data_IF_255609084589
#
_entry.id   IF_255609084589
#
_cell.length_a   1.000
_cell.length_b   1.000
_cell.length_c   1.000
_cell.angle_alpha   90.00
_cell.angle_beta   90.00
_cell.angle_gamma   90.00
#
_symmetry.space_group_name_H-M   'P 1'
#
loop_
_entity.id
_entity.type
_entity.pdbx_description
1 polymer ?
#
# COMPACT_ATOMS: atom_id res chain seq x y z
N UNK A 1 20.44 1.70 -3.20
CA UNK A 1 19.13 1.16 -2.73
C UNK A 1 18.83 1.29 -1.24
N UNK A 2 17.55 1.81 -0.65
CA UNK A 2 17.93 2.14 0.61
C UNK A 2 16.37 1.82 1.28
N UNK A 3 16.31 0.85 1.83
CA UNK A 3 14.80 0.20 2.32
C UNK A 3 14.70 0.85 3.56
N UNK A 4 12.38 1.20 3.59
CA UNK A 4 12.42 1.79 4.87
C UNK A 4 12.76 1.02 6.08
N UNK A 5 12.96 1.09 7.42
CA UNK A 5 13.00 0.96 8.57
C UNK A 5 11.83 -0.17 9.33
N UNK A 6 12.45 -1.36 10.02
CA UNK A 6 11.40 -1.95 10.37
C UNK A 6 10.43 -1.54 11.25
N UNK A 7 8.82 -0.67 11.61
CA UNK A 7 8.40 -0.34 12.26
C UNK A 7 8.89 -0.96 13.96
N UNK A 8 9.00 -0.08 14.66
CA UNK A 8 9.17 -0.95 16.12
C UNK A 8 8.27 -1.45 16.83
N UNK A 9 6.94 -1.73 16.60
CA UNK A 9 5.68 -2.20 17.31
C UNK A 9 6.15 -3.94 16.10
N UNK A 10 6.48 -3.73 15.09
CA UNK A 10 6.67 -4.88 14.27
C UNK A 10 7.67 -5.85 15.12
N UNK A 11 9.00 -4.96 15.25
CA UNK A 11 10.36 -5.52 15.95
C UNK A 11 9.83 -6.30 17.38
N UNK A 12 9.32 -5.34 17.88
CA UNK A 12 8.54 -6.05 19.08
C UNK A 12 7.77 -7.16 19.24
N UNK A 13 7.54 -7.46 18.18
CA UNK A 13 6.39 -8.70 18.34
C UNK A 13 7.04 -9.67 17.70
N UNK A 14 6.92 -10.91 18.11
CA UNK A 14 7.41 -12.16 17.95
C UNK A 14 6.60 -13.43 16.49
N UNK A 15 5.36 -12.44 16.52
CA UNK A 15 4.11 -12.80 15.14
C UNK A 15 3.94 -12.13 14.28
N UNK A 16 4.44 -10.88 14.25
CA UNK A 16 4.68 -10.16 13.51
C UNK A 16 5.10 -10.38 12.06
N UNK A 17 4.09 -10.32 10.83
CA UNK A 17 4.36 -10.74 9.72
C UNK A 17 4.98 -9.20 8.64
N UNK A 18 5.54 -9.44 7.52
CA UNK A 18 5.25 -8.15 6.70
C UNK A 18 4.87 -8.44 5.53
N UNK A 19 3.48 -7.53 5.61
CA UNK A 19 1.85 -7.84 4.62
C UNK A 19 2.67 -7.67 2.91
N UNK A 20 3.10 -7.16 2.44
CA UNK A 20 3.83 -6.42 1.23
C UNK A 20 4.80 -5.42 1.40
N UNK A 21 5.45 -5.45 0.54
CA UNK A 21 6.76 -4.69 0.30
C UNK A 21 6.55 -3.83 -1.19
N UNK A 22 6.96 -2.91 -1.48
CA UNK A 22 7.08 -2.07 -2.96
C UNK A 22 8.10 -1.26 -2.55
N UNK A 23 8.60 -1.33 -4.05
CA UNK A 23 9.70 -0.88 -4.72
C UNK A 23 9.20 0.24 -5.94
N UNK A 24 9.67 0.98 -5.90
CA UNK A 24 10.07 1.60 -7.10
C UNK A 24 11.62 1.49 -7.54
N UNK A 25 11.48 0.96 -8.95
CA UNK A 25 12.58 0.45 -9.61
C UNK A 25 12.60 0.74 -11.28
N UNK A 26 13.80 1.27 -11.72
CA UNK A 26 13.01 0.88 -13.27
C UNK A 26 12.21 1.90 -13.91
N UNK A 27 11.52 3.38 -13.17
CA UNK A 27 10.49 3.62 -13.18
C UNK A 27 8.76 2.83 -13.06
N UNK A 28 9.41 1.17 -12.64
CA UNK A 28 8.28 0.50 -12.27
C UNK A 28 8.04 -0.05 -10.95
N UNK A 29 6.94 0.00 -10.29
CA UNK A 29 6.83 -0.85 -9.09
C UNK A 29 7.09 -2.29 -9.29
N UNK A 30 7.70 -2.74 -8.54
CA UNK A 30 8.48 -4.00 -7.77
C UNK A 30 7.01 -4.44 -6.51
N UNK A 31 6.52 -5.59 -6.12
CA UNK A 31 5.94 -5.84 -5.31
C UNK A 31 5.73 -7.41 -4.78
N UNK A 32 6.41 -7.35 -3.30
CA UNK A 32 6.19 -8.40 -2.74
C UNK A 32 4.71 -8.53 -1.55
N UNK A 33 4.20 -9.69 -1.57
CA UNK A 33 2.89 -10.05 -0.96
C UNK A 33 2.94 -11.18 -0.20
N UNK A 34 2.88 -10.96 0.90
CA UNK A 34 2.46 -12.39 1.70
C UNK A 34 1.09 -13.06 1.54
N UNK A 35 1.31 -14.36 0.77
CA UNK A 35 0.16 -14.72 0.32
C UNK A 35 -0.44 -15.52 1.31
N UNK A 36 -1.95 -15.75 1.65
CA UNK A 36 -2.23 -16.64 2.51
C UNK A 36 -2.28 -15.75 3.72
N UNK A 37 -2.22 -14.63 4.23
CA UNK A 37 -2.12 -14.00 5.51
C UNK A 37 -3.77 -13.71 5.84
N UNK A 38 -4.77 -13.85 4.98
CA UNK A 38 -5.84 -13.43 5.12
C UNK A 38 -7.06 -14.09 4.06
N UNK A 39 -7.93 -15.00 4.49
CA UNK A 39 -8.61 -15.58 4.21
C UNK A 39 -9.85 -15.12 2.92
N UNK A 40 -10.52 -13.72 3.77
CA UNK A 40 -11.54 -13.13 2.77
C UNK A 40 -10.77 -11.80 2.17
N UNK A 41 -10.90 -11.90 0.54
CA UNK A 41 -10.15 -10.70 0.08
C UNK A 41 -10.76 -9.76 0.68
N UNK A 42 -11.73 -9.10 1.79
CA UNK A 42 -12.25 -7.83 1.99
C UNK A 42 -11.15 -6.88 2.72
N UNK A 43 -10.34 -8.54 3.79
CA UNK A 43 -9.58 -7.86 4.53
C UNK A 43 -8.02 -6.68 3.84
N UNK A 44 -8.11 -7.15 2.57
CA UNK A 44 -7.19 -6.42 1.66
C UNK A 44 -7.75 -5.16 1.70
N UNK A 45 -9.23 -4.35 1.19
CA UNK A 45 -9.98 -3.81 0.68
C UNK A 45 -9.62 -2.89 1.96
N UNK A 46 -9.99 -3.55 3.48
CA UNK A 46 -9.48 -2.66 4.86
C UNK A 46 -8.06 -1.77 4.74
N UNK A 47 -7.58 -3.17 4.22
CA UNK A 47 -5.96 -2.22 4.31
C UNK A 47 -5.50 -0.84 3.53
N UNK A 48 -6.39 -1.56 2.26
CA UNK A 48 -5.88 -0.39 1.12
C UNK A 48 -6.34 0.98 1.73
N UNK A 49 -7.68 1.06 2.36
CA UNK A 49 -8.36 2.40 2.87
C UNK A 49 -7.29 2.85 3.59
N UNK A 50 -7.09 1.74 4.86
CA UNK A 50 -5.84 2.35 6.34
C UNK A 50 -4.52 2.90 5.32
N UNK A 51 -4.21 2.59 4.55
CA UNK A 51 -2.67 2.69 3.95
C UNK A 51 -2.89 4.12 3.11
N UNK A 52 -4.23 4.03 2.25
CA UNK A 52 -4.38 5.45 2.12
C UNK A 52 -4.68 6.69 3.04
N UNK A 53 -5.03 6.36 4.36
CA UNK A 53 -5.79 7.26 5.12
C UNK A 53 -3.86 7.52 5.63
N UNK A 54 -3.40 6.65 5.96
CA UNK A 54 -1.95 7.04 6.26
C UNK A 54 -1.08 7.69 4.86
N UNK A 55 -1.09 7.88 4.04
CA UNK A 55 -0.72 8.79 2.98
C UNK A 55 -1.21 10.09 3.12
N UNK A 56 -2.54 10.36 3.30
CA UNK A 56 -3.15 11.26 3.18
C UNK A 56 -2.83 11.91 4.49
N UNK A 57 -2.60 11.18 5.83
CA UNK A 57 -2.15 12.01 6.97
C UNK A 57 -0.75 12.58 6.56
N UNK A 58 0.48 12.14 5.38
CA UNK A 58 1.60 12.28 4.90
C UNK A 58 1.58 13.21 4.76
N UNK A 59 0.78 13.78 3.85
CA UNK A 59 0.45 15.11 2.59
C UNK A 59 -0.13 16.17 3.89
N UNK A 60 -0.85 16.24 4.27
CA UNK A 60 -1.34 17.19 5.67
C UNK A 60 -0.45 17.74 6.05
N UNK A 61 0.33 16.75 6.97
CA UNK A 61 1.75 17.11 7.98
C UNK A 61 3.00 17.75 6.97
N UNK A 62 3.18 17.59 6.26
CA UNK A 62 3.35 18.17 5.03
C UNK A 62 3.16 19.36 3.94
N UNK A 63 1.83 20.01 4.74
CA UNK A 63 1.11 21.15 4.58
C UNK A 63 0.56 21.01 2.78
N UNK A 64 0.66 20.37 2.23
CA UNK A 64 0.39 19.87 0.52
C UNK A 64 -0.81 20.05 0.33
N UNK A 65 -1.99 18.90 1.13
CA UNK A 65 -3.20 19.23 0.91
C UNK A 65 -4.16 18.76 2.26
N UNK A 66 -4.93 19.22 2.84
CA UNK A 66 -5.98 18.81 3.61
C UNK A 66 -6.15 17.43 3.76
N UNK A 67 -6.48 16.57 4.45
CA UNK A 67 -5.99 15.02 4.32
C UNK A 67 -7.40 14.50 3.86
N UNK A 68 -8.31 15.33 3.54
CA UNK A 68 -10.00 15.20 2.97
C UNK A 68 -9.57 15.26 1.39
N UNK A 69 -8.89 16.44 1.36
CA UNK A 69 -8.39 16.74 -0.07
C UNK A 69 -7.34 15.23 -0.78
N UNK A 70 -6.93 15.06 0.25
CA UNK A 70 -6.17 14.26 -0.11
C UNK A 70 -6.68 12.43 -0.60
N UNK A 71 -7.33 12.42 0.27
CA UNK A 71 -8.38 11.33 0.18
C UNK A 71 -9.24 11.41 -0.77
N UNK A 72 -9.99 12.38 -0.88
CA UNK A 72 -10.65 12.62 -2.54
C UNK A 72 -9.81 12.38 -3.70
N UNK A 73 -8.76 12.74 -3.65
CA UNK A 73 -7.92 12.96 -5.00
C UNK A 73 -7.33 11.42 -4.60
N UNK A 74 -6.90 10.53 -3.80
CA UNK A 74 -6.25 9.06 -4.48
C UNK A 74 -7.76 8.09 -4.10
N UNK A 75 -9.44 8.65 -4.27
CA UNK A 75 -9.89 7.98 -4.32
C UNK A 75 -10.37 7.99 -5.75
N UNK A 76 -10.46 9.11 -6.64
CA UNK A 76 -11.14 9.41 -7.69
C UNK A 76 -10.18 9.04 -8.72
N UNK A 77 -8.70 9.07 -8.33
CA UNK A 77 -7.89 8.23 -9.50
C UNK A 77 -7.70 6.49 -9.50
N UNK A 78 -8.06 6.22 -8.22
CA UNK A 78 -8.05 4.57 -7.78
C UNK A 78 -9.33 4.16 -8.06
N UNK A 79 -10.51 4.96 -7.96
CA UNK A 79 -12.02 4.73 -9.08
C UNK A 79 -11.49 4.76 -10.60
N UNK A 80 -10.75 5.80 -11.25
CA UNK A 80 -10.67 5.79 -12.54
C UNK A 80 -9.90 4.21 -12.95
N UNK A 81 -8.73 4.45 -12.27
CA UNK A 81 -7.93 3.29 -12.40
C UNK A 81 -8.40 1.43 -12.26
N UNK A 82 -9.36 1.59 -11.48
CA UNK A 82 -10.23 0.56 -11.72
C UNK A 82 -11.30 0.05 -12.65
N UNK A 83 -11.51 1.49 -13.22
CA UNK A 83 -12.61 1.14 -14.22
C UNK A 83 -11.82 1.01 -15.64
N UNK A 84 -10.55 1.71 -15.66
CA UNK A 84 -9.50 1.69 -17.04
C UNK A 84 -8.36 1.33 -16.77
N UNK A 85 -7.77 0.29 -16.45
CA UNK A 85 -6.55 -0.18 -15.88
C UNK A 85 -5.57 -0.09 -16.96
N UNK A 86 -4.67 0.97 -16.55
CA UNK A 86 -3.24 1.46 -17.54
C UNK A 86 -2.09 0.34 -17.38
N UNK A 87 -2.43 -0.76 -16.47
CA UNK A 87 -0.91 -2.03 -16.45
C UNK A 87 -1.91 -3.38 -16.34
N UNK A 88 -1.20 -4.15 -16.11
CA UNK A 88 -1.54 -5.80 -16.42
C UNK A 88 -0.64 -6.24 -15.03
N UNK A 89 -1.02 -6.39 -14.27
CA UNK A 89 0.30 -6.80 -13.10
C UNK A 89 0.19 -8.47 -13.07
N UNK A 90 1.65 -8.63 -13.47
CA UNK A 90 2.20 -10.18 -13.28
C UNK A 90 2.99 -10.56 -12.33
N UNK A 91 3.05 -11.71 -11.97
CA UNK A 91 4.29 -12.22 -10.55
C UNK A 91 3.82 -13.75 -11.04
N UNK A 92 4.23 -14.39 -9.77
CA UNK A 92 4.51 -15.90 -9.37
C UNK A 92 4.61 -16.04 -7.62
N UNK A 93 3.89 -17.31 -7.52
CA UNK A 93 3.66 -17.91 -6.13
C UNK A 93 5.19 -18.22 -5.71
N UNK A 94 6.14 -17.40 -4.95
CA UNK A 94 7.74 -18.36 -4.38
C UNK A 94 6.60 -19.17 -2.84
N UNK A 95 7.64 -20.58 -3.17
CA UNK A 95 7.33 -20.47 -1.99
C UNK A 95 8.70 -21.17 -1.15
#
# INVERSE_FOLDING_TARGET
MKPLEIPPAALADDQAVEIARIWGAGGKQHVTLASGIWKDPGNWGIMLVDLATHIANAYEQNSLCTKRQCLDRIKDVFDSEWQEPTDDPTGEIVN
#
